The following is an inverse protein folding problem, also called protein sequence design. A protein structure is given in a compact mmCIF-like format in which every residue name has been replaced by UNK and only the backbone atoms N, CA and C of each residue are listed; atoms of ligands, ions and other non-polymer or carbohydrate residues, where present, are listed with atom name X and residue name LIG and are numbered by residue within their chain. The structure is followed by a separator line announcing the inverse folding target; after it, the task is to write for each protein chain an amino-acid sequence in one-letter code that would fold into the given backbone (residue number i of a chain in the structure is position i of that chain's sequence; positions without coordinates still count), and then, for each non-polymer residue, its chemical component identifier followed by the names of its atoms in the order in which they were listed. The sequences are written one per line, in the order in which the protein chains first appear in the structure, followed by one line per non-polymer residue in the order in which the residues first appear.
data_IF_746388685896
#
_entry.id   IF_746388685896
#
_cell.length_a   1.000
_cell.length_b   1.000
_cell.length_c   1.000
_cell.angle_alpha   90.00
_cell.angle_beta   90.00
_cell.angle_gamma   90.00
#
_symmetry.space_group_name_H-M   'P 1'
#
loop_
_entity.id
_entity.type
_entity.pdbx_description
1 polymer ?
#
# COMPACT_ATOMS: atom_id res chain seq x y z
N UNK A 1 3.64 -23.96 5.18
CA UNK A 1 4.91 -22.38 4.67
C UNK A 1 5.29 -22.85 4.23
N UNK A 2 6.58 -23.91 3.99
CA UNK A 2 7.67 -23.95 3.31
C UNK A 2 7.84 -24.01 1.51
N UNK A 3 6.35 -24.68 1.26
CA UNK A 3 6.37 -24.74 -0.01
C UNK A 3 5.69 -23.54 -0.81
N UNK A 4 5.27 -22.56 -0.23
CA UNK A 4 4.60 -21.91 -0.82
C UNK A 4 5.63 -20.67 -1.66
N UNK A 5 6.71 -20.24 -0.56
CA UNK A 5 7.87 -19.63 -0.61
C UNK A 5 8.80 -20.08 -1.15
N UNK A 6 9.06 -21.29 -1.64
CA UNK A 6 9.99 -21.89 -2.74
C UNK A 6 8.75 -22.32 -4.14
N UNK A 7 7.67 -22.17 -3.95
CA UNK A 7 6.37 -21.57 -5.11
C UNK A 7 6.73 -20.35 -5.62
N UNK A 8 6.75 -19.47 -4.99
CA UNK A 8 6.92 -17.73 -4.97
C UNK A 8 8.41 -17.82 -5.73
N UNK A 9 9.21 -18.17 -5.30
CA UNK A 9 10.83 -18.03 -5.66
C UNK A 9 11.00 -18.94 -7.00
N UNK A 10 9.85 -19.58 -7.24
CA UNK A 10 10.34 -20.79 -8.66
C UNK A 10 9.81 -20.60 -9.80
N UNK A 11 8.54 -19.76 -9.54
CA UNK A 11 7.75 -19.11 -10.67
C UNK A 11 7.87 -17.62 -10.99
N UNK A 12 7.40 -17.30 -11.93
CA UNK A 12 7.44 -16.07 -12.07
C UNK A 12 6.22 -15.54 -12.59
N UNK A 13 6.16 -14.92 -10.55
CA UNK A 13 4.49 -14.84 -10.56
C UNK A 13 4.35 -13.41 -10.28
N UNK A 14 3.35 -12.65 -11.55
CA UNK A 14 3.70 -10.93 -11.52
C UNK A 14 2.04 -10.61 -11.43
N UNK A 15 1.25 -10.97 -10.41
CA UNK A 15 0.05 -11.08 -10.11
C UNK A 15 0.24 -11.89 -8.65
N UNK A 16 -0.30 -11.41 -7.55
CA UNK A 16 -1.14 -11.34 -6.57
C UNK A 16 -1.58 -10.71 -5.77
N UNK A 17 -2.97 -11.53 -5.46
CA UNK A 17 -3.98 -11.01 -4.70
C UNK A 17 -4.23 -11.73 -4.39
N UNK A 18 -4.30 -11.69 -1.90
CA UNK A 18 -4.87 -12.06 -1.22
C UNK A 18 -6.15 -11.26 -0.87
N UNK A 19 -7.27 -11.88 0.05
CA UNK A 19 -8.29 -10.77 0.10
C UNK A 19 -8.87 -11.81 1.25
N UNK A 20 -9.25 -11.01 2.18
CA UNK A 20 -9.74 -11.31 3.36
C UNK A 20 -8.55 -12.32 4.44
N UNK A 21 -7.46 -12.21 4.39
CA UNK A 21 -6.44 -13.36 4.82
C UNK A 21 -6.44 -12.47 5.91
N UNK A 22 -6.32 -13.16 7.48
CA UNK A 22 -6.40 -12.60 8.34
C UNK A 22 -4.25 -13.40 8.99
N UNK A 23 -3.42 -12.52 9.05
CA UNK A 23 -3.12 -13.05 9.78
C UNK A 23 -2.00 -13.32 11.07
N UNK A 24 -1.65 -14.60 11.56
CA UNK A 24 -0.96 -15.07 12.74
C UNK A 24 0.52 -14.25 12.38
N UNK A 25 1.01 -14.16 13.48
CA UNK A 25 2.33 -13.78 14.00
C UNK A 25 3.33 -14.39 13.43
N UNK A 26 2.68 -15.85 12.89
CA UNK A 26 4.10 -16.86 12.23
C UNK A 26 3.81 -16.54 10.34
N UNK A 27 3.01 -15.86 9.92
CA UNK A 27 2.52 -15.37 8.54
C UNK A 27 3.17 -14.47 8.48
N UNK A 28 3.53 -13.91 9.30
CA UNK A 28 4.20 -12.41 8.85
C UNK A 28 5.76 -12.40 7.99
N UNK A 29 6.25 -13.81 7.95
CA UNK A 29 7.67 -14.14 7.10
C UNK A 29 6.55 -14.23 5.71
N UNK A 30 5.24 -14.84 5.78
CA UNK A 30 4.85 -14.69 4.34
C UNK A 30 4.86 -13.57 3.75
N UNK A 31 4.35 -12.04 3.93
CA UNK A 31 4.96 -11.13 4.03
C UNK A 31 5.89 -10.82 3.35
N UNK A 32 6.70 -10.84 3.95
CA UNK A 32 8.38 -10.60 3.50
C UNK A 32 8.80 -11.44 2.48
N UNK A 33 8.23 -12.53 1.91
CA UNK A 33 8.63 -13.96 1.09
C UNK A 33 8.06 -12.82 0.06
N UNK A 34 6.52 -12.60 -0.03
CA UNK A 34 6.06 -11.67 -1.14
C UNK A 34 6.58 -10.81 -1.36
N UNK A 35 7.18 -9.74 -0.78
CA UNK A 35 8.15 -8.74 -1.17
C UNK A 35 9.75 -8.53 -1.23
N UNK A 36 9.94 -10.40 -1.85
CA UNK A 36 10.90 -10.82 -1.77
C UNK A 36 11.12 -10.98 -3.45
N UNK A 37 9.90 -11.34 -4.01
CA UNK A 37 9.08 -11.86 -5.09
C UNK A 37 9.84 -10.72 -6.49
N UNK A 38 11.05 -11.01 -6.75
CA UNK A 38 11.05 -9.87 -7.82
C UNK A 38 10.27 -9.98 -9.40
N UNK A 39 9.73 -10.48 -9.74
CA UNK A 39 8.95 -10.51 -10.55
C UNK A 39 7.43 -10.06 -10.30
N UNK A 40 6.85 -9.48 -9.11
CA UNK A 40 5.95 -8.89 -8.49
C UNK A 40 5.15 -7.78 -9.52
N UNK A 41 4.85 -7.29 -10.09
CA UNK A 41 4.16 -6.25 -10.89
C UNK A 41 3.31 -5.77 -9.83
N UNK A 42 1.75 -6.85 -9.55
CA UNK A 42 0.72 -6.32 -9.14
C UNK A 42 0.31 -6.93 -7.55
N UNK A 43 0.24 -6.20 -6.53
CA UNK A 43 0.44 -6.78 -5.26
C UNK A 43 -1.23 -6.15 -4.78
N UNK A 44 -1.63 -6.93 -5.04
CA UNK A 44 -3.57 -6.80 -3.69
C UNK A 44 -3.48 -7.38 -2.31
N UNK A 45 -3.24 -6.65 -1.46
CA UNK A 45 -3.73 -7.17 -0.18
C UNK A 45 -5.11 -6.72 0.21
N UNK A 46 -5.72 -6.32 -0.46
CA UNK A 46 -7.38 -5.91 0.20
C UNK A 46 -7.70 -6.71 1.20
N UNK A 47 -8.82 -5.78 2.24
CA UNK A 47 -8.93 -6.97 3.47
C UNK A 47 -8.13 -7.92 4.15
N UNK A 48 -7.20 -7.16 4.05
CA UNK A 48 -6.07 -8.49 4.48
C UNK A 48 -5.68 -7.52 6.13
N UNK A 49 -6.13 -7.47 7.32
CA UNK A 49 -5.35 -6.71 8.54
C UNK A 49 -3.83 -6.67 8.04
N UNK A 50 -2.99 -5.61 8.62
CA UNK A 50 -1.47 -5.91 8.29
C UNK A 50 -1.32 -5.39 9.79
N UNK A 51 -0.76 -6.30 10.38
CA UNK A 51 -0.18 -6.68 11.58
C UNK A 51 0.72 -5.34 12.27
N UNK A 52 0.14 -4.83 13.49
CA UNK A 52 0.54 -3.46 13.61
C UNK A 52 2.27 -3.60 14.28
N UNK A 53 2.80 -4.50 14.42
CA UNK A 53 4.12 -4.99 14.11
C UNK A 53 5.04 -5.37 13.57
N UNK A 54 4.06 -5.28 12.21
CA UNK A 54 4.21 -5.38 10.88
C UNK A 54 5.69 -3.86 10.65
N UNK A 55 6.63 -4.36 10.09
CA UNK A 55 7.78 -3.20 9.49
C UNK A 55 7.79 -3.56 7.98
N UNK A 56 7.06 -2.52 7.01
CA UNK A 56 7.03 -2.82 5.88
C UNK A 56 8.40 -2.60 5.26
N UNK A 57 9.07 -3.58 5.01
CA UNK A 57 10.38 -3.35 4.12
C UNK A 57 10.72 -2.85 2.78
N UNK A 58 11.91 -3.29 1.99
CA UNK A 58 11.70 -2.70 0.33
C UNK A 58 10.24 -3.77 -0.69
N UNK A 59 9.43 -2.75 -1.28
CA UNK A 59 8.71 -3.83 -2.34
C UNK A 59 9.85 -3.63 -3.54
N UNK A 60 9.04 -5.06 -4.09
CA UNK A 60 9.80 -5.64 -5.17
C UNK A 60 10.64 -4.35 -6.29
N UNK A 61 11.29 -4.19 -7.00
CA UNK A 61 11.83 -3.17 -7.74
C UNK A 61 10.69 -3.64 -8.95
N UNK A 62 9.93 -4.73 -9.41
CA UNK A 62 9.01 -4.75 -10.45
C UNK A 62 7.34 -4.54 -9.81
N UNK A 63 7.42 -4.25 -8.86
CA UNK A 63 5.74 -3.60 -8.31
C UNK A 63 5.56 -2.23 -8.89
N UNK A 64 4.63 -2.20 -9.59
CA UNK A 64 4.13 -1.07 -10.19
C UNK A 64 2.60 -0.49 -9.33
N UNK A 65 1.96 -1.43 -9.03
CA UNK A 65 0.12 -1.94 -8.69
C UNK A 65 1.01 -1.84 -7.02
N UNK A 66 -0.04 -1.13 -6.24
CA UNK A 66 0.19 -1.56 -4.59
C UNK A 66 -1.30 -1.28 -4.53
N UNK A 67 -1.80 -2.63 -3.45
CA UNK A 67 -3.75 -2.17 -3.16
C UNK A 67 -3.42 -2.66 -1.85
N UNK A 68 -3.65 -1.58 -0.79
CA UNK A 68 -3.79 -1.79 0.78
C UNK A 68 -5.34 -1.48 1.40
N UNK A 69 -6.23 -1.69 0.31
CA UNK A 69 -7.77 -1.39 0.75
C UNK A 69 -8.29 -2.17 2.02
N UNK A 70 -9.09 -1.33 3.24
CA UNK A 70 -9.24 -1.96 4.12
C UNK A 70 -8.19 -3.07 5.06
N UNK A 71 -6.90 -2.72 5.15
CA UNK A 71 -5.94 -2.95 5.93
C UNK A 71 -5.78 -2.30 7.31
N UNK A 72 -6.27 -2.20 8.01
CA UNK A 72 -6.10 -1.60 9.02
C UNK A 72 -4.65 -0.82 9.24
N UNK A 73 -4.52 -0.28 8.30
CA UNK A 73 -2.83 0.63 8.05
C UNK A 73 -2.90 1.57 9.42
N UNK A 74 -1.77 1.47 10.29
CA UNK A 74 -1.97 2.24 11.21
C UNK A 74 -1.06 3.74 10.74
N UNK A 75 -1.11 4.47 12.17
CA UNK A 75 -0.10 5.60 11.07
C UNK A 75 0.97 5.63 11.18
N UNK A 76 2.12 5.14 11.62
CA UNK A 76 2.96 4.19 11.60
C UNK A 76 3.32 3.52 10.16
N UNK A 77 2.11 3.12 9.75
CA UNK A 77 2.95 2.06 8.87
C UNK A 77 2.39 2.98 7.47
N UNK A 78 1.44 3.79 7.64
CA UNK A 78 1.55 4.98 6.87
C UNK A 78 2.63 5.65 6.46
N UNK A 79 3.63 6.28 7.61
CA UNK A 79 4.77 6.95 7.53
C UNK A 79 6.20 6.13 6.88
N UNK A 80 6.21 4.22 7.25
CA UNK A 80 6.88 3.86 6.19
C UNK A 80 6.67 2.89 5.49
N UNK A 81 5.10 3.16 4.68
CA UNK A 81 5.04 3.66 3.31
C UNK A 81 5.37 4.24 2.59
N UNK A 82 5.30 5.34 2.66
CA UNK A 82 5.66 6.80 1.99
C UNK A 82 6.99 6.40 1.88
N UNK A 83 7.65 6.45 2.75
CA UNK A 83 9.26 6.27 2.95
C UNK A 83 9.88 5.00 1.77
N UNK A 84 9.25 3.87 1.91
CA UNK A 84 9.31 2.94 0.78
C UNK A 84 8.90 3.26 -0.17
N UNK A 85 8.01 3.60 -0.80
CA UNK A 85 7.28 4.37 -1.98
C UNK A 85 8.25 5.31 -2.57
N UNK A 86 9.22 6.13 -1.91
CA UNK A 86 9.85 7.10 -2.24
C UNK A 86 11.08 6.24 -3.28
N UNK A 87 11.42 5.23 -2.51
CA UNK A 87 12.59 4.36 -3.32
C UNK A 87 12.06 2.91 -4.29
N UNK A 88 10.56 3.08 -4.50
CA UNK A 88 9.90 1.81 -5.13
C UNK A 88 9.59 2.39 -6.51
N UNK A 89 8.79 1.01 -7.35
CA UNK A 89 8.46 1.74 -8.71
C UNK A 89 7.07 1.74 -8.66
N UNK A 90 6.36 2.01 -7.80
CA UNK A 90 4.76 1.85 -7.72
C UNK A 90 4.34 2.64 -8.30
N UNK A 91 3.58 2.88 -9.09
CA UNK A 91 2.87 4.21 -9.81
C UNK A 91 1.51 4.27 -9.47
N UNK A 92 0.57 2.63 -9.44
CA UNK A 92 -0.92 2.85 -8.62
C UNK A 92 -0.89 2.39 -7.56
N UNK A 93 -1.49 3.38 -6.36
CA UNK A 93 -1.71 3.12 -5.06
C UNK A 93 -3.14 3.35 -5.29
N UNK A 94 -3.64 2.21 -4.36
CA UNK A 94 -5.03 2.31 -3.34
C UNK A 94 -4.72 1.83 -2.07
N UNK A 95 -5.62 3.01 -1.05
CA UNK A 95 -5.83 2.86 0.20
C UNK A 95 -6.90 3.27 0.44
N UNK A 96 -7.81 2.57 1.24
CA UNK A 96 -8.86 3.15 1.42
C UNK A 96 -9.21 2.33 2.56
N UNK A 97 -10.33 2.71 3.27
CA UNK A 97 -10.51 2.43 5.03
C UNK A 97 -9.27 2.33 5.84
N UNK A 98 -8.55 3.56 5.42
CA UNK A 98 -8.10 4.21 6.50
C UNK A 98 -9.14 4.88 7.82
N UNK A 99 -8.66 4.38 8.98
CA UNK A 99 -9.95 4.55 10.12
C UNK A 99 -8.81 4.96 11.16
N UNK A 100 -7.81 5.99 11.08
CA UNK A 100 -7.22 6.69 12.32
C UNK A 100 -8.19 8.08 11.86
N UNK A 101 -8.57 8.17 13.77
CA UNK A 101 -9.32 9.88 13.71
C UNK A 101 -7.89 11.31 14.06
N UNK A 102 -6.58 9.94 13.44
CA UNK A 102 -6.02 11.79 13.27
C UNK A 102 -5.84 12.17 11.88
N UNK A 103 -6.16 13.05 11.78
CA UNK A 103 -6.50 13.57 10.12
C UNK A 103 -4.63 13.72 9.77
N UNK A 104 -3.89 14.15 10.69
CA UNK A 104 -2.30 15.03 11.04
C UNK A 104 -1.38 13.92 9.73
N UNK A 105 -2.15 12.68 10.35
CA UNK A 105 -1.30 11.29 9.65
C UNK A 105 -1.67 11.20 8.07
N UNK A 106 -2.89 11.65 7.94
CA UNK A 106 -3.16 11.29 6.61
C UNK A 106 -3.14 12.62 5.73
N UNK A 107 -2.61 14.07 6.22
CA UNK A 107 -2.02 15.00 5.38
C UNK A 107 -0.63 14.63 5.22
N UNK A 108 -0.35 13.78 6.41
CA UNK A 108 1.14 14.11 6.13
C UNK A 108 2.00 13.11 5.07
N UNK A 109 0.99 11.95 5.19
CA UNK A 109 0.86 10.67 3.95
C UNK A 109 1.02 11.75 2.65
N UNK A 110 -0.29 12.29 2.68
CA UNK A 110 -0.70 12.73 1.19
C UNK A 110 0.32 13.90 0.49
N UNK A 111 0.83 14.84 1.50
CA UNK A 111 1.58 16.03 1.31
C UNK A 111 2.91 15.16 0.92
N UNK A 112 3.52 13.93 1.29
CA UNK A 112 4.35 13.45 0.99
C UNK A 112 4.49 12.50 -0.33
N UNK A 113 3.51 12.28 -1.38
CA UNK A 113 3.35 11.49 -2.00
C UNK A 113 3.78 12.16 -3.19
N UNK A 114 3.57 13.50 -3.24
CA UNK A 114 4.93 14.15 -4.33
C UNK A 114 6.37 13.73 -5.01
N UNK A 115 6.78 13.36 -3.57
CA UNK A 115 8.06 12.74 -3.74
C UNK A 115 8.41 11.28 -3.89
N UNK A 116 6.93 10.48 -4.13
CA UNK A 116 7.37 9.19 -5.26
C UNK A 116 6.71 9.17 -6.01
N UNK A 117 6.89 8.19 -6.58
CA UNK A 117 6.52 7.62 -7.94
C UNK A 117 5.18 7.32 -8.61
N UNK A 118 4.24 7.53 -7.34
CA UNK A 118 2.67 6.85 -7.38
C UNK A 118 2.11 8.26 -7.79
N UNK A 119 1.65 7.93 -9.11
CA UNK A 119 0.86 8.96 -10.32
C UNK A 119 -0.84 8.63 -10.11
N UNK A 120 -1.31 7.31 -9.34
CA UNK A 120 -2.84 7.34 -9.55
C UNK A 120 -2.50 6.89 -8.02
N UNK A 121 -3.72 7.43 -7.32
CA UNK A 121 -4.03 7.40 -5.93
C UNK A 121 -5.85 6.81 -6.04
N UNK A 122 -5.86 6.15 -5.74
CA UNK A 122 -7.24 5.64 -5.26
C UNK A 122 -7.72 5.52 -3.76
N UNK A 123 -8.30 6.22 -3.14
CA UNK A 123 -8.97 6.89 -1.88
C UNK A 123 -10.26 6.96 -1.80
N UNK A 124 -11.44 6.58 -2.78
CA UNK A 124 -12.72 6.58 -2.90
C UNK A 124 -13.41 6.06 -1.38
N UNK A 125 -13.01 5.58 -0.78
CA UNK A 125 -13.29 5.40 0.87
C UNK A 125 -12.22 5.08 1.79
N UNK A 126 -12.02 6.62 1.91
CA UNK A 126 -11.69 7.49 3.28
C UNK A 126 -13.03 8.12 3.84
N UNK A 127 -13.34 8.35 5.19
CA UNK A 127 -14.19 8.49 5.57
C UNK A 127 -14.30 9.88 4.91
N UNK A 128 -15.68 10.59 4.59
CA UNK A 128 -16.18 11.56 4.03
C UNK A 128 -15.11 13.25 4.64
N UNK A 129 -14.18 13.08 4.67
CA UNK A 129 -12.79 13.74 5.00
C UNK A 129 -12.58 14.69 3.50
N UNK A 130 -12.66 14.00 2.33
CA UNK A 130 -12.11 14.21 1.44
C UNK A 130 -12.87 15.56 1.16
N UNK A 131 -13.46 15.84 1.47
CA UNK A 131 -14.50 17.10 0.40
C UNK A 131 -13.39 18.18 1.65
N UNK A 132 -12.71 18.30 2.50
CA UNK A 132 -12.51 19.65 2.61
C UNK A 132 -10.78 19.57 2.37
N UNK A 133 -10.15 18.72 2.21
CA UNK A 133 -8.58 18.81 2.15
C UNK A 133 -8.35 18.98 -0.07
N UNK A 134 -9.35 18.81 -0.16
CA UNK A 134 -8.97 19.73 -2.08
C UNK A 134 -8.70 20.95 -1.71
N UNK A 135 -9.49 21.82 -0.99
CA UNK A 135 -8.89 23.41 -0.31
C UNK A 135 -7.14 23.55 -0.26
N UNK A 136 -6.59 22.56 0.45
CA UNK A 136 -5.45 22.57 1.18
C UNK A 136 -4.52 22.34 0.52
N UNK A 137 -4.24 21.02 -0.12
CA UNK A 137 -3.34 20.35 -1.00
C UNK A 137 -3.07 20.74 -2.56
N UNK A 138 -2.55 22.16 -2.84
CA UNK A 138 -2.62 22.54 -4.39
C UNK A 138 -2.13 21.46 -5.25
N UNK A 139 -3.43 20.59 -5.57
CA UNK A 139 -3.32 19.39 -6.39
C UNK A 139 -2.46 20.50 -7.63
N UNK A 140 -1.24 20.38 -8.29
CA UNK A 140 -0.94 20.43 -9.42
C UNK A 140 -0.90 19.87 -10.76
N UNK A 141 -1.55 19.81 -11.53
CA UNK A 141 -2.17 19.85 -12.73
C UNK A 141 -1.89 18.44 -13.43
N UNK A 142 -1.10 17.50 -12.77
CA UNK A 142 -0.47 16.35 -12.91
C UNK A 142 -1.43 15.00 -12.23
N UNK A 143 -2.44 15.32 -11.58
CA UNK A 143 -2.91 14.35 -10.64
C UNK A 143 -4.53 13.94 -10.99
N UNK A 144 -4.59 13.08 -11.56
CA UNK A 144 -5.63 12.73 -11.98
C UNK A 144 -6.57 11.65 -10.78
N UNK A 145 -7.84 12.26 -10.06
CA UNK A 145 -8.43 11.87 -8.74
C UNK A 145 -9.52 11.33 -9.56
N UNK A 146 -9.06 9.85 -9.74
CA UNK A 146 -10.05 9.01 -9.78
C UNK A 146 -11.07 8.37 -8.59
N UNK A 147 -12.31 9.39 -8.68
CA UNK A 147 -12.87 8.88 -7.47
C UNK A 147 -14.07 8.20 -8.67
N UNK A 148 -14.38 6.84 -8.84
CA UNK A 148 -14.76 5.69 -9.42
C UNK A 148 -15.95 5.55 -7.96
#
# INVERSE_FOLDING_TARGET
MLDFGRWLQTRPVQSLKLTGYNWDLREIMFLDLILACQTLIVLNLNYCPIPSDFTLGAIPSSTTHLALSCCQLTALFMVALVNVLKLSNVSHLAIQGYDDHDDAHLEAFLGALPDTRVTHLDVSRFHPFVSDLGFAIGFHSSWTLAII
#
